data_IF_682560875127
#
_entry.id   IF_682560875127
#
_cell.length_a   1.000
_cell.length_b   1.000
_cell.length_c   1.000
_cell.angle_alpha   90.00
_cell.angle_beta   90.00
_cell.angle_gamma   90.00
#
_symmetry.space_group_name_H-M   'P 1'
#
loop_
_entity.id
_entity.type
_entity.pdbx_description
1 polymer ?
#
# COMPACT_ATOMS: atom_id res chain seq x y z
N UNK A 1 16.59 -3.11 13.98
CA UNK A 1 16.66 -3.97 12.31
C UNK A 1 15.28 -3.11 12.38
N UNK A 2 15.20 -2.45 10.91
CA UNK A 2 13.76 -2.17 10.73
C UNK A 2 13.27 -2.66 9.65
N UNK A 3 11.44 -3.07 10.26
CA UNK A 3 11.05 -3.97 9.65
C UNK A 3 9.92 -3.48 8.76
N UNK A 4 10.21 -4.20 7.63
CA UNK A 4 9.82 -3.89 6.44
C UNK A 4 8.61 -5.31 5.75
N UNK A 5 7.19 -4.68 4.96
CA UNK A 5 6.76 -5.62 4.22
C UNK A 5 6.21 -4.46 3.00
N UNK A 6 6.35 -5.41 1.67
CA UNK A 6 6.28 -4.75 0.40
C UNK A 6 5.50 -5.50 -0.63
N UNK A 7 4.37 -5.47 -1.54
CA UNK A 7 4.01 -6.16 -1.84
C UNK A 7 3.43 -5.23 -3.15
N UNK A 8 2.95 -6.39 -4.10
CA UNK A 8 3.01 -5.72 -5.72
C UNK A 8 1.37 -5.90 -5.78
N UNK A 9 0.35 -5.29 -6.28
CA UNK A 9 -1.08 -5.27 -6.99
C UNK A 9 -1.37 -4.95 -7.82
N UNK A 10 -2.17 -5.31 -8.80
CA UNK A 10 -2.70 -4.81 -9.74
C UNK A 10 -3.75 -4.25 -9.82
N UNK A 11 -3.77 -2.21 -9.55
CA UNK A 11 -4.74 -1.57 -9.17
C UNK A 11 -5.76 -1.47 -10.69
N UNK A 12 -6.84 -1.33 -9.85
CA UNK A 12 -7.87 -0.83 -10.97
C UNK A 12 -8.65 0.34 -10.31
N UNK A 13 -9.05 1.08 -11.35
CA UNK A 13 -9.40 2.64 -10.89
C UNK A 13 -10.90 2.11 -10.03
N UNK A 14 -11.26 3.23 -8.90
CA UNK A 14 -11.55 2.81 -7.66
C UNK A 14 -11.78 1.38 -6.70
N UNK A 15 -10.57 1.15 -6.91
CA UNK A 15 -9.99 0.00 -6.38
C UNK A 15 -10.05 -0.29 -5.14
N UNK A 16 -9.89 -0.81 -3.96
CA UNK A 16 -9.81 -1.36 -2.60
C UNK A 16 -9.25 -2.35 -2.10
N UNK A 17 -8.15 -2.35 -1.60
CA UNK A 17 -7.03 -3.59 -1.28
C UNK A 17 -6.88 -4.10 0.23
N UNK A 18 -6.65 -4.70 0.42
CA UNK A 18 -6.57 -5.09 1.89
C UNK A 18 -4.89 -5.99 1.75
N UNK A 19 -4.19 -5.39 2.55
CA UNK A 19 -3.07 -5.76 2.68
C UNK A 19 -2.41 -6.24 3.73
N UNK A 20 -2.31 -7.57 3.92
CA UNK A 20 -1.61 -8.36 5.23
C UNK A 20 -0.18 -8.02 5.73
N UNK A 21 0.36 -6.86 6.20
CA UNK A 21 1.89 -6.97 6.23
C UNK A 21 2.28 -7.71 7.59
N UNK A 22 1.63 -8.31 8.36
CA UNK A 22 2.21 -8.79 9.63
C UNK A 22 3.46 -8.28 10.23
N UNK A 23 3.50 -6.59 10.83
CA UNK A 23 4.29 -5.69 11.48
C UNK A 23 3.97 -5.85 12.73
N UNK A 24 2.95 -6.30 13.08
CA UNK A 24 2.25 -6.44 14.62
C UNK A 24 2.16 -5.34 15.35
N UNK A 25 2.08 -3.91 14.67
CA UNK A 25 1.85 -2.36 15.31
C UNK A 25 1.05 -1.74 14.12
N UNK A 26 0.51 -0.48 14.94
CA UNK A 26 0.35 0.33 14.19
C UNK A 26 1.10 1.58 13.61
N UNK A 27 2.47 1.67 14.16
CA UNK A 27 3.23 3.03 13.92
C UNK A 27 3.42 2.45 12.59
N UNK A 28 3.33 2.82 11.42
CA UNK A 28 3.73 2.96 10.31
C UNK A 28 3.95 3.59 9.58
N UNK A 29 4.33 3.49 8.29
CA UNK A 29 5.03 4.89 7.58
C UNK A 29 4.60 3.90 5.95
N UNK A 30 4.19 4.25 5.38
CA UNK A 30 3.89 3.51 3.75
C UNK A 30 4.49 4.45 2.58
N UNK A 31 4.67 3.80 1.82
CA UNK A 31 4.91 4.29 0.56
C UNK A 31 3.97 3.61 -0.60
N UNK A 32 3.66 4.14 -1.78
CA UNK A 32 2.94 3.49 -3.01
C UNK A 32 3.68 4.24 -3.80
N UNK A 33 4.24 3.29 -5.26
CA UNK A 33 4.63 3.69 -6.34
C UNK A 33 3.96 2.85 -7.63
N UNK A 34 3.89 3.22 -8.69
CA UNK A 34 3.83 2.52 -9.97
C UNK A 34 5.11 2.27 -10.57
N UNK A 35 5.06 1.00 -10.84
CA UNK A 35 5.70 0.24 -11.09
C UNK A 35 6.52 0.37 -12.65
N UNK A 36 5.73 1.17 -13.49
CA UNK A 36 5.99 1.42 -14.89
C UNK A 36 6.69 2.34 -15.00
N UNK A 37 6.23 3.25 -13.87
CA UNK A 37 7.10 4.84 -14.77
C UNK A 37 7.88 5.54 -12.67
N UNK A 38 7.71 4.46 -11.81
CA UNK A 38 8.16 4.86 -10.19
C UNK A 38 7.38 5.90 -10.02
N UNK A 39 6.54 6.69 -10.43
CA UNK A 39 5.68 7.61 -9.56
C UNK A 39 5.26 7.55 -8.38
N UNK A 40 5.66 7.90 -7.58
CA UNK A 40 4.48 7.61 -6.15
C UNK A 40 3.19 8.46 -5.98
N UNK A 41 2.97 7.72 -5.37
CA UNK A 41 1.03 7.84 -5.50
C UNK A 41 0.56 7.74 -3.82
N UNK A 42 -0.02 8.84 -3.93
CA UNK A 42 -0.79 9.02 -2.10
C UNK A 42 -2.25 8.47 -2.01
N UNK A 43 -2.21 7.00 -2.36
CA UNK A 43 -3.65 6.74 -1.78
C UNK A 43 -4.34 7.06 -0.53
N UNK A 44 -5.87 6.72 -0.16
CA UNK A 44 -6.19 7.22 0.75
C UNK A 44 -5.83 5.68 1.58
N UNK A 45 -5.18 5.36 2.73
CA UNK A 45 -4.68 4.30 3.67
C UNK A 45 -5.51 4.37 5.22
N UNK A 46 -6.08 3.26 5.25
CA UNK A 46 -6.51 3.47 6.63
C UNK A 46 -5.94 2.29 7.32
N UNK A 47 -5.82 2.22 8.53
CA UNK A 47 -4.93 1.32 9.27
C UNK A 47 -6.10 0.56 10.18
N UNK A 48 -6.11 -0.89 9.45
CA UNK A 48 -7.81 -1.87 9.51
C UNK A 48 -7.10 -2.25 11.83
N UNK A 49 -6.37 -3.01 11.45
CA UNK A 49 -5.71 -3.48 12.71
C UNK A 49 -4.05 -3.10 13.23
N UNK A 50 -3.24 -4.25 13.94
CA UNK A 50 -1.87 -4.33 13.76
C UNK A 50 -0.83 -4.70 12.65
N UNK A 51 -1.74 -5.38 11.52
CA UNK A 51 -1.08 -6.32 10.62
C UNK A 51 -1.39 -6.01 9.75
N UNK A 52 -2.94 -5.01 9.27
CA UNK A 52 -3.41 -4.80 8.11
C UNK A 52 -3.77 -3.54 7.73
N UNK A 53 -3.66 -3.32 6.58
CA UNK A 53 -4.11 -1.81 6.05
C UNK A 53 -5.04 -2.22 4.92
N UNK A 54 -6.11 -1.00 4.42
CA UNK A 54 -6.53 -0.78 3.44
C UNK A 54 -6.21 0.06 2.48
N UNK A 55 -5.51 -0.17 1.00
CA UNK A 55 -5.56 0.62 0.66
C UNK A 55 -6.55 0.97 -0.58
N UNK A 56 -7.14 2.49 -0.73
CA UNK A 56 -8.11 3.22 -1.36
C UNK A 56 -7.57 3.81 -2.59
N UNK A 57 -8.10 3.27 -3.69
CA UNK A 57 -7.85 4.24 -5.13
C UNK A 57 -9.07 5.17 -5.64
N UNK A 58 -8.42 6.20 -5.76
CA UNK A 58 -9.74 7.13 -6.34
C UNK A 58 -9.59 7.21 -7.86
N UNK A 59 -8.88 8.29 -8.34
CA UNK A 59 -8.85 8.00 -9.76
C UNK A 59 -7.07 8.40 -10.38
N UNK A 60 -6.87 6.87 -10.41
CA UNK A 60 -5.73 6.12 -10.70
C UNK A 60 -5.77 5.42 -12.04
N UNK A 61 -4.49 5.18 -12.88
CA UNK A 61 -4.45 4.51 -13.96
C UNK A 61 -4.41 3.27 -13.71
N UNK A 62 -4.96 2.56 -14.35
CA UNK A 62 -5.13 1.03 -14.34
C UNK A 62 -3.63 0.62 -14.18
N UNK A 63 -3.14 -0.50 -13.75
CA UNK A 63 -1.48 -1.28 -13.47
C UNK A 63 -1.20 -1.67 -12.58
N UNK A 64 0.25 -2.06 -12.07
CA UNK A 64 0.78 -2.24 -11.20
C UNK A 64 1.59 -1.47 -10.02
N UNK A 65 1.11 -1.52 -8.88
CA UNK A 65 1.56 -0.53 -8.03
C UNK A 65 2.30 -1.55 -6.80
N UNK A 66 3.60 -0.86 -6.55
CA UNK A 66 4.22 -1.04 -5.24
C UNK A 66 4.08 -0.80 -4.00
N UNK A 67 3.52 -1.39 -2.90
CA UNK A 67 3.08 -0.57 -1.57
C UNK A 67 4.04 -1.40 -0.97
N UNK A 68 5.01 -0.56 -0.09
CA UNK A 68 5.74 -0.83 1.04
C UNK A 68 5.24 -0.04 2.20
N UNK A 69 5.12 -1.28 3.10
CA UNK A 69 4.75 -0.59 4.55
C UNK A 69 6.30 -0.75 5.31
N UNK A 70 6.62 0.29 6.59
CA UNK A 70 7.75 -0.21 7.31
C UNK A 70 7.17 0.40 8.70
N UNK A 71 8.35 -0.28 10.12
CA UNK A 71 7.74 -0.12 11.47
C UNK A 71 9.11 -0.04 11.74
#
# INVERSE_FOLDING_TARGET
METKYAETIKAERNGNYYIVHDLQTRDIVWTVYQESNGQVHTPGIRIVDKNTINVSFGYIDEGKYRIIVKA
#
